data_IF_834676023714
#
_entry.id   IF_834676023714
#
_cell.length_a   1.000
_cell.length_b   1.000
_cell.length_c   1.000
_cell.angle_alpha   90.00
_cell.angle_beta   90.00
_cell.angle_gamma   90.00
#
_symmetry.space_group_name_H-M   'P 1'
#
loop_
_entity.id
_entity.type
_entity.pdbx_description
1 polymer ?
#
# COMPACT_ATOMS: atom_id res chain seq x y z
N UNK A 1 1.91 21.10 3.39
CA UNK A 1 1.95 20.89 1.93
C UNK A 1 0.73 19.92 1.26
N UNK A 2 -0.01 20.23 0.51
CA UNK A 2 -1.10 19.08 0.23
C UNK A 2 -0.66 18.84 -1.34
N UNK A 3 -0.66 18.28 -2.27
CA UNK A 3 -0.58 17.67 -3.74
C UNK A 3 -1.37 16.24 -3.72
N UNK A 4 -2.30 16.61 -4.62
CA UNK A 4 -3.36 15.66 -5.48
C UNK A 4 -2.52 15.05 -6.42
N UNK A 5 -2.37 13.61 -6.58
CA UNK A 5 -2.42 12.74 -7.68
C UNK A 5 -3.40 12.06 -8.33
N UNK A 6 -3.92 12.88 -9.70
CA UNK A 6 -5.01 12.22 -10.46
C UNK A 6 -4.39 10.58 -11.04
N UNK A 7 -6.00 9.70 -10.36
CA UNK A 7 -4.98 8.29 -10.77
C UNK A 7 -5.02 8.30 -12.20
N UNK A 8 -5.70 9.23 -13.07
CA UNK A 8 -5.53 9.56 -14.64
C UNK A 8 -3.97 9.71 -15.09
N UNK A 9 -3.29 10.65 -14.50
CA UNK A 9 -2.05 10.74 -14.63
C UNK A 9 -1.01 9.73 -14.36
N UNK A 10 -1.64 8.85 -13.74
CA UNK A 10 -0.44 7.91 -13.13
C UNK A 10 -0.02 6.92 -13.93
N UNK A 11 1.08 6.42 -14.19
CA UNK A 11 1.24 4.84 -14.92
C UNK A 11 0.65 3.82 -15.48
N UNK A 12 0.59 3.61 -16.55
CA UNK A 12 -0.35 2.20 -16.45
C UNK A 12 0.16 1.13 -17.24
N UNK A 13 0.02 0.15 -16.76
CA UNK A 13 0.12 -1.44 -17.95
C UNK A 13 -0.84 -1.94 -17.62
N UNK A 14 -1.19 -2.91 -19.26
CA UNK A 14 -2.12 -3.67 -19.50
C UNK A 14 -1.87 -5.46 -20.10
N UNK A 15 -1.16 -6.15 -19.61
CA UNK A 15 -0.60 -7.49 -20.22
C UNK A 15 -2.05 -8.46 -19.96
N UNK A 16 -3.52 -8.17 -20.35
CA UNK A 16 -4.83 -9.12 -20.50
C UNK A 16 -4.82 -9.40 -19.28
N UNK A 17 -3.99 -10.36 -18.35
CA UNK A 17 -4.33 -10.92 -17.02
C UNK A 17 -3.43 -10.01 -16.04
N UNK A 18 -2.94 -8.96 -15.88
CA UNK A 18 -2.53 -7.74 -15.51
C UNK A 18 -3.09 -6.75 -15.55
N UNK A 19 -3.79 -5.60 -15.21
CA UNK A 19 -3.98 -4.45 -15.24
C UNK A 19 -3.04 -3.43 -13.75
N UNK A 20 -2.26 -2.62 -14.00
CA UNK A 20 -1.68 -1.75 -13.19
C UNK A 20 -1.28 -0.78 -13.47
N UNK A 21 -1.75 0.12 -12.08
CA UNK A 21 -1.74 1.77 -12.39
C UNK A 21 -0.08 1.89 -11.07
N UNK A 22 0.93 2.51 -11.86
CA UNK A 22 1.45 2.89 -11.08
C UNK A 22 1.61 4.05 -10.37
N UNK A 23 1.61 4.52 -9.30
CA UNK A 23 2.11 5.89 -8.49
C UNK A 23 3.75 6.32 -8.54
N UNK A 24 4.43 5.52 -8.84
CA UNK A 24 5.66 6.23 -8.95
C UNK A 24 6.48 5.60 -10.55
N UNK A 25 7.59 5.75 -10.53
CA UNK A 25 8.13 5.09 -12.08
C UNK A 25 8.43 3.98 -11.47
N UNK A 26 8.27 2.22 -12.73
CA UNK A 26 8.06 1.22 -11.92
C UNK A 26 7.96 0.67 -14.02
N UNK A 27 8.65 -0.60 -13.93
CA UNK A 27 8.75 -1.65 -15.20
C UNK A 27 9.09 -0.33 -16.19
N UNK A 28 8.57 -0.74 -17.47
CA UNK A 28 8.18 0.36 -18.80
C UNK A 28 7.82 1.54 -18.24
N UNK A 29 7.02 1.82 -17.30
CA UNK A 29 6.95 3.43 -17.36
C UNK A 29 8.02 4.08 -16.17
N UNK A 30 8.45 5.03 -16.81
CA UNK A 30 9.65 6.31 -16.45
C UNK A 30 8.89 7.20 -16.27
N UNK A 31 9.22 8.22 -15.55
CA UNK A 31 9.49 10.10 -14.62
C UNK A 31 10.63 9.98 -13.89
N UNK A 32 11.22 10.93 -14.65
CA UNK A 32 12.24 10.87 -13.93
C UNK A 32 11.80 12.08 -12.34
N UNK A 33 11.21 12.77 -12.46
CA UNK A 33 10.33 13.33 -11.38
C UNK A 33 9.21 12.55 -10.45
N UNK A 34 9.04 11.43 -10.53
CA UNK A 34 8.26 10.61 -9.80
C UNK A 34 8.56 8.98 -9.76
N UNK A 35 10.16 9.17 -9.13
CA UNK A 35 10.90 8.06 -9.16
C UNK A 35 10.52 7.41 -7.30
N UNK A 36 10.00 8.12 -6.48
CA UNK A 36 9.77 7.25 -4.66
C UNK A 36 9.32 8.95 -4.08
N UNK A 37 8.53 8.71 -2.89
CA UNK A 37 8.31 9.96 -2.22
C UNK A 37 8.33 9.25 -0.79
N UNK A 38 9.97 10.06 -0.39
CA UNK A 38 10.22 9.45 0.63
C UNK A 38 10.91 8.20 0.71
N UNK A 39 10.65 7.48 1.76
CA UNK A 39 10.81 6.01 1.31
C UNK A 39 10.17 4.91 0.50
N UNK A 40 8.92 5.43 0.35
CA UNK A 40 8.32 4.63 -0.79
C UNK A 40 9.12 4.55 -2.26
N UNK A 41 8.67 3.27 -2.90
CA UNK A 41 9.36 2.88 -3.81
C UNK A 41 8.38 2.87 -4.74
N UNK A 42 7.48 1.81 -4.47
CA UNK A 42 6.45 1.39 -5.25
C UNK A 42 5.29 1.91 -4.30
N UNK A 43 4.51 2.01 -5.34
CA UNK A 43 2.98 1.58 -5.08
C UNK A 43 2.13 1.37 -6.39
N UNK A 44 1.36 0.39 -6.52
CA UNK A 44 0.75 -0.48 -7.19
C UNK A 44 -0.69 -0.80 -7.21
N UNK A 45 -1.75 -0.11 -7.92
CA UNK A 45 -2.95 -0.71 -7.46
C UNK A 45 -3.32 -1.89 -9.05
N UNK A 46 -3.04 -3.04 -8.25
CA UNK A 46 -3.07 -4.67 -9.25
C UNK A 46 -4.34 -4.64 -9.48
N UNK A 47 -4.69 -4.88 -10.72
CA UNK A 47 -6.07 -5.65 -11.12
C UNK A 47 -5.83 -7.75 -11.83
N UNK A 48 -5.39 -8.47 -10.75
CA UNK A 48 -4.88 -9.84 -11.43
C UNK A 48 -6.27 -10.33 -12.04
N UNK A 49 -6.78 -11.33 -13.05
CA UNK A 49 -7.63 -12.06 -13.10
C UNK A 49 -7.22 -13.43 -12.87
N UNK A 50 -8.52 -14.11 -12.67
CA UNK A 50 -8.39 -15.21 -12.14
C UNK A 50 -7.46 -16.39 -12.30
N UNK A 51 -7.12 -17.50 -11.93
CA UNK A 51 -6.03 -18.29 -12.41
C UNK A 51 -4.62 -17.92 -13.05
N UNK A 52 -4.46 -16.97 -12.90
CA UNK A 52 -3.50 -15.78 -13.33
C UNK A 52 -2.43 -15.42 -12.03
N UNK A 53 -0.85 -15.09 -12.66
CA UNK A 53 -0.09 -14.65 -11.12
C UNK A 53 1.07 -14.01 -11.81
N UNK A 54 1.84 -13.35 -10.79
CA UNK A 54 3.38 -13.34 -11.20
C UNK A 54 4.28 -14.64 -10.85
N UNK A 55 4.58 -15.12 -11.68
CA UNK A 55 5.48 -16.22 -11.54
C UNK A 55 6.92 -16.02 -11.05
N UNK A 56 7.47 -17.12 -10.37
CA UNK A 56 8.56 -16.80 -9.37
C UNK A 56 9.63 -15.70 -9.70
N UNK A 57 10.22 -14.86 -8.89
CA UNK A 57 10.56 -14.00 -9.00
C UNK A 57 11.46 -13.07 -7.71
N UNK A 58 12.95 -12.90 -8.10
CA UNK A 58 13.53 -12.34 -7.01
C UNK A 58 13.37 -10.85 -6.42
N UNK A 59 13.44 -10.60 -5.38
CA UNK A 59 13.68 -9.54 -4.64
C UNK A 59 14.91 -10.06 -3.59
N UNK A 60 15.36 -8.13 -3.43
CA UNK A 60 16.98 -7.95 -2.43
C UNK A 60 16.67 -6.72 -1.64
N UNK A 61 17.01 -6.36 -0.44
CA UNK A 61 17.28 -4.97 0.26
C UNK A 61 15.93 -4.35 -0.14
N UNK A 62 14.50 -4.82 0.02
CA UNK A 62 12.95 -3.82 0.17
C UNK A 62 11.99 -4.56 1.08
N UNK A 63 11.43 -3.99 2.03
CA UNK A 63 10.50 -4.37 2.59
C UNK A 63 9.37 -4.18 1.57
N UNK A 64 8.47 -5.51 1.69
CA UNK A 64 7.26 -5.32 0.73
C UNK A 64 5.97 -5.54 1.30
N UNK A 65 4.92 -5.05 1.03
CA UNK A 65 3.42 -5.10 1.80
C UNK A 65 2.94 -5.34 0.54
N UNK A 66 1.92 -6.45 0.36
CA UNK A 66 0.80 -6.70 -0.25
C UNK A 66 -0.25 -6.41 0.82
N UNK A 67 -1.59 -5.44 0.08
CA UNK A 67 -2.55 -5.37 0.82
C UNK A 67 -3.79 -5.42 0.01
N UNK A 68 -4.66 -6.54 0.34
CA UNK A 68 -5.78 -6.85 -0.69
C UNK A 68 -6.63 -6.00 -0.57
N UNK A 69 -7.62 -5.51 -1.46
CA UNK A 69 -8.56 -4.81 -1.83
C UNK A 69 -9.64 -5.56 -1.95
N UNK A 70 -9.67 -6.67 -2.94
CA UNK A 70 -10.33 -7.66 -3.29
C UNK A 70 -10.44 -8.79 -3.28
N UNK A 71 -10.57 -10.22 -3.39
CA UNK A 71 -10.70 -11.52 -4.29
C UNK A 71 -9.44 -12.20 -3.36
N UNK A 72 -9.00 -12.69 -4.02
CA UNK A 72 -7.68 -14.24 -3.09
C UNK A 72 -6.65 -14.11 -3.81
N UNK A 73 -5.32 -13.43 -2.73
CA UNK A 73 -3.92 -13.84 -3.49
C UNK A 73 -3.48 -14.88 -2.64
N UNK A 74 -2.43 -15.83 -3.58
CA UNK A 74 -2.46 -16.65 -2.40
C UNK A 74 -0.28 -16.41 -3.27
N UNK A 75 0.34 -16.51 -1.93
CA UNK A 75 1.76 -16.62 -2.14
C UNK A 75 2.26 -18.28 -1.92
N UNK A 76 3.61 -18.18 -2.63
CA UNK A 76 4.64 -18.95 -2.29
C UNK A 76 5.97 -18.72 -2.14
N UNK A 77 6.53 -18.82 -1.92
CA UNK A 77 8.23 -18.61 -1.92
C UNK A 77 9.16 -19.93 -1.32
N UNK A 78 10.56 -19.66 -1.46
CA UNK A 78 11.77 -19.61 -1.49
C UNK A 78 11.96 -20.88 0.27
N UNK A 79 11.22 -20.29 1.09
CA UNK A 79 11.28 -20.64 2.74
C UNK A 79 10.61 -21.03 3.21
N UNK A 80 9.46 -22.00 2.02
CA UNK A 80 8.22 -23.03 1.72
C UNK A 80 7.09 -22.49 2.31
N UNK A 81 6.92 -21.07 2.60
CA UNK A 81 5.48 -20.73 2.95
C UNK A 81 4.69 -20.63 1.93
N UNK A 82 3.57 -20.65 1.99
CA UNK A 82 2.44 -20.63 1.25
C UNK A 82 0.85 -20.48 1.82
N UNK A 83 0.58 -19.74 1.70
CA UNK A 83 -0.97 -18.85 2.52
C UNK A 83 -2.39 -18.47 1.37
N UNK A 84 -3.01 -18.00 1.69
CA UNK A 84 -3.55 -17.50 0.70
C UNK A 84 -4.53 -16.29 1.72
N UNK A 85 -4.67 -14.95 1.26
CA UNK A 85 -5.06 -13.72 2.07
C UNK A 85 -6.11 -13.19 1.51
N UNK A 86 -6.79 -12.81 1.91
CA UNK A 86 -8.46 -11.84 1.12
C UNK A 86 -8.64 -10.49 1.64
N UNK A 87 -9.51 -10.12 1.54
CA UNK A 87 -9.79 -8.20 1.44
C UNK A 87 -9.50 -8.08 2.71
N UNK A 88 -8.82 -7.48 3.27
CA UNK A 88 -8.14 -6.08 4.18
C UNK A 88 -7.09 -7.15 4.91
N UNK A 89 -6.41 -8.28 4.40
CA UNK A 89 -5.57 -8.87 5.12
C UNK A 89 -4.16 -8.31 4.61
N UNK A 90 -3.16 -8.14 5.04
CA UNK A 90 -1.97 -8.02 4.89
C UNK A 90 -1.12 -9.01 4.54
N UNK A 91 0.04 -9.25 3.64
CA UNK A 91 1.25 -10.38 3.65
C UNK A 91 2.37 -9.22 3.62
N UNK A 92 2.95 -9.40 3.88
CA UNK A 92 4.50 -8.18 4.09
C UNK A 92 6.02 -9.92 4.05
N UNK A 93 6.62 -8.63 3.83
CA UNK A 93 8.21 -9.90 3.35
C UNK A 93 9.30 -8.14 3.46
N UNK A 94 10.26 -8.88 4.36
CA UNK A 94 11.56 -8.56 4.30
C UNK A 94 12.24 -9.16 3.29
N UNK A 95 12.73 -9.09 2.15
CA UNK A 95 13.62 -9.88 1.56
C UNK A 95 15.05 -9.45 1.67
N UNK A 96 16.09 -8.53 2.55
CA UNK A 96 16.75 -8.73 2.78
C UNK A 96 17.87 -9.44 1.86
N UNK A 97 18.85 -10.36 1.86
CA UNK A 97 19.85 -10.99 1.37
C UNK A 97 19.55 -11.20 0.13
N UNK A 98 17.86 -12.01 0.18
CA UNK A 98 17.62 -12.31 -1.06
C UNK A 98 16.73 -13.25 -1.11
N UNK A 99 15.56 -13.32 -1.47
CA UNK A 99 14.16 -14.15 -1.67
C UNK A 99 13.79 -14.12 -2.99
N UNK A 100 13.32 -15.90 -3.36
CA UNK A 100 12.50 -15.95 -4.20
C UNK A 100 11.50 -16.23 -4.22
N UNK A 101 9.91 -15.63 -4.63
CA UNK A 101 8.41 -15.61 -4.55
C UNK A 101 7.00 -15.78 -5.36
N UNK A 102 6.41 -16.15 -5.66
CA UNK A 102 5.39 -15.80 -6.65
C UNK A 102 3.97 -15.43 -5.97
N UNK A 103 3.08 -14.77 -6.51
CA UNK A 103 2.06 -14.38 -6.22
C UNK A 103 0.61 -14.80 -7.59
N UNK A 104 0.06 -15.31 -6.90
CA UNK A 104 -1.47 -15.82 -7.88
C UNK A 104 -2.64 -15.52 -7.39
N UNK A 105 -3.49 -15.51 -8.18
CA UNK A 105 -5.17 -15.33 -8.26
C UNK A 105 -5.40 -16.52 -8.43
N UNK A 106 -5.29 -17.15 -6.85
CA UNK A 106 -6.32 -18.93 -7.97
C UNK A 106 -7.89 -19.18 -7.08
N UNK A 107 -7.98 -17.66 -6.54
CA UNK A 107 -9.93 -17.22 -7.05
C UNK A 107 -10.35 -17.29 -8.05
N UNK A 108 -11.53 -17.61 -7.85
CA UNK A 108 -12.29 -17.55 -8.95
C UNK A 108 -12.50 -15.83 -9.77
N UNK A 109 -12.59 -14.59 -8.68
CA UNK A 109 -13.12 -13.07 -9.20
C UNK A 109 -11.70 -12.85 -9.42
N UNK A 110 -11.55 -11.48 -10.39
CA UNK A 110 -10.36 -10.31 -10.25
C UNK A 110 -10.07 -10.51 -9.21
N UNK A 111 -8.47 -10.46 -9.14
CA UNK A 111 -8.30 -10.09 -7.27
C UNK A 111 -7.99 -8.53 -7.93
N UNK A 112 -8.08 -7.31 -6.66
CA UNK A 112 -7.35 -5.97 -6.43
C UNK A 112 -6.12 -6.18 -5.33
N UNK A 113 -5.42 -5.26 -5.68
CA UNK A 113 -4.16 -5.80 -4.53
C UNK A 113 -3.23 -3.95 -4.56
N UNK A 114 -3.19 -3.60 -3.24
CA UNK A 114 -2.05 -2.04 -3.88
C UNK A 114 -0.84 -3.10 -3.07
N UNK A 115 0.01 -3.17 -4.12
CA UNK A 115 1.94 -4.05 -3.93
C UNK A 115 2.65 -2.73 -3.39
N UNK A 116 3.28 -2.72 -2.42
CA UNK A 116 3.66 -1.32 -1.75
C UNK A 116 5.55 -1.99 -1.32
N UNK A 117 6.17 -1.13 -2.14
CA UNK A 117 7.92 -1.48 -1.67
C UNK A 117 7.85 0.25 -1.13
N UNK A 118 9.02 -0.23 0.04
CA UNK A 118 9.65 0.31 0.71
C UNK A 118 11.23 0.07 0.64
N UNK A 119 12.30 1.01 0.58
CA UNK A 119 13.39 0.91 1.07
C UNK A 119 13.66 0.68 2.48
N UNK A 120 14.47 -0.25 2.72
CA UNK A 120 15.03 -0.80 4.44
C UNK A 120 15.39 0.32 4.70
N UNK A 121 15.75 0.47 5.94
CA UNK A 121 17.02 1.61 6.48
C UNK A 121 18.55 1.36 6.05
N UNK A 122 18.54 -0.53 6.35
CA UNK A 122 20.00 -0.81 6.04
C UNK A 122 19.61 -2.01 5.12
N UNK A 123 20.77 -2.56 3.90
CA UNK A 123 20.82 -3.68 3.17
C UNK A 123 21.50 -4.85 3.79
N UNK A 124 20.89 -5.78 3.83
CA UNK A 124 21.50 -7.00 3.87
C UNK A 124 20.31 -7.94 5.21
N UNK A 125 19.76 -7.56 5.46
CA UNK A 125 18.57 -7.77 6.76
C UNK A 125 18.69 -9.62 6.58
N UNK A 126 18.05 -10.66 7.68
CA UNK A 126 17.85 -11.45 7.08
C UNK A 126 16.15 -11.46 6.32
N UNK A 127 16.46 -12.56 5.41
CA UNK A 127 15.22 -12.68 4.65
C UNK A 127 13.64 -12.87 5.83
N UNK A 128 12.58 -12.36 5.69
CA UNK A 128 11.88 -12.76 6.46
C UNK A 128 10.03 -12.89 5.93
N UNK A 129 9.23 -13.67 5.80
CA UNK A 129 7.81 -13.29 5.64
C UNK A 129 6.58 -13.52 6.69
N UNK A 130 5.77 -12.87 6.67
CA UNK A 130 4.48 -13.31 7.27
C UNK A 130 3.24 -12.75 6.80
N UNK A 131 2.31 -13.17 6.94
CA UNK A 131 1.01 -12.78 7.06
C UNK A 131 -0.02 -11.91 8.08
N UNK A 132 -0.99 -11.26 8.36
CA UNK A 132 -1.90 -10.45 9.13
C UNK A 132 -3.30 -10.45 8.57
N UNK A 133 -4.46 -11.41 9.24
CA UNK A 133 -5.74 -11.48 9.18
C UNK A 133 -6.32 -10.43 9.93
N UNK A 134 -6.21 -9.17 9.98
CA UNK A 134 -6.84 -8.01 10.70
C UNK A 134 -8.51 -8.80 10.67
N UNK A 135 -9.28 -8.27 11.38
CA UNK A 135 -10.66 -8.12 11.35
C UNK A 135 -10.84 -6.59 10.21
N UNK A 136 -12.30 -6.88 9.29
CA UNK A 136 -12.48 -5.72 8.50
C UNK A 136 -13.01 -4.42 9.44
N UNK A 137 -13.99 -4.99 10.01
CA UNK A 137 -14.57 -3.56 11.68
C UNK A 137 -13.30 -3.56 11.98
N UNK A 138 -12.03 -3.60 12.20
CA UNK A 138 -10.84 -3.23 13.13
C UNK A 138 -10.94 -1.69 12.46
N UNK A 139 -11.67 -1.64 10.89
CA UNK A 139 -11.00 0.17 10.51
C UNK A 139 -12.03 0.84 10.02
N UNK A 140 -13.51 -0.14 10.89
CA UNK A 140 -14.89 0.91 10.32
C UNK A 140 -14.76 2.14 11.58
N UNK A 141 -14.79 3.21 11.10
CA UNK A 141 -14.81 4.63 11.07
C UNK A 141 -14.10 4.94 12.59
N UNK A 142 -12.58 4.54 12.24
CA UNK A 142 -11.40 4.66 12.79
C UNK A 142 -10.24 3.63 12.52
N UNK A 143 -9.04 4.49 12.50
CA UNK A 143 -7.66 4.56 11.97
C UNK A 143 -7.31 3.05 12.80
N UNK A 144 -7.03 1.73 11.73
CA UNK A 144 -6.46 0.64 12.32
C UNK A 144 -4.85 1.02 11.69
N UNK A 145 -3.81 0.84 13.17
CA UNK A 145 -2.68 1.16 12.65
C UNK A 145 -2.05 -0.52 12.02
N UNK A 146 -1.73 -0.60 11.41
CA UNK A 146 -1.45 -2.06 10.55
C UNK A 146 -0.07 -2.09 10.72
N UNK A 147 1.25 -1.26 9.77
CA UNK A 147 2.30 -1.66 10.42
C UNK A 147 3.46 -0.22 11.04
N UNK A 148 4.11 -0.65 11.48
CA UNK A 148 5.52 0.18 11.83
C UNK A 148 6.68 -0.39 11.73
N UNK A 149 7.83 0.73 12.16
CA UNK A 149 8.80 0.13 12.71
C UNK A 149 9.23 -0.65 13.64
N UNK A 150 10.29 -1.33 14.03
CA UNK A 150 10.57 -2.21 15.25
C UNK A 150 9.78 -1.98 16.09
N UNK A 151 10.31 -0.78 16.91
CA UNK A 151 10.14 0.02 17.92
C UNK A 151 8.58 0.44 17.97
N UNK A 152 7.68 0.20 17.33
CA UNK A 152 6.41 1.09 17.29
C UNK A 152 5.33 -0.11 17.72
N UNK A 153 3.92 0.06 17.45
CA UNK A 153 3.01 -0.62 18.89
C UNK A 153 2.44 -1.65 17.75
N UNK A 154 2.47 -1.47 16.18
CA UNK A 154 1.55 -1.91 15.09
C UNK A 154 1.84 -3.38 15.15
N UNK A 155 1.29 -4.46 14.51
CA UNK A 155 1.01 -6.36 14.78
C UNK A 155 2.52 -6.19 13.93
N UNK A 156 2.24 -5.50 12.96
CA UNK A 156 2.90 -5.91 11.53
C UNK A 156 4.55 -4.65 11.73
N UNK A 157 6.10 -5.84 11.58
CA UNK A 157 6.87 -5.03 11.79
C UNK A 157 8.03 -5.43 10.73
N UNK A 158 8.14 -3.79 10.36
CA UNK A 158 9.31 -3.86 8.72
C UNK A 158 10.43 -2.88 9.82
N UNK A 159 11.26 -3.04 8.78
CA UNK A 159 13.01 -2.05 9.11
C UNK A 159 12.89 -1.13 8.10
N UNK A 160 12.05 -0.42 8.62
CA UNK A 160 11.88 1.65 8.45
C UNK A 160 10.69 2.32 9.28
N UNK A 161 11.29 3.20 9.26
CA UNK A 161 10.38 4.51 9.83
C UNK A 161 9.15 5.09 9.19
N UNK A 162 8.37 3.85 9.04
CA UNK A 162 7.35 4.24 8.63
C UNK A 162 5.99 3.15 9.34
N UNK A 163 4.53 4.65 9.31
CA UNK A 163 3.64 3.58 9.78
C UNK A 163 2.34 3.27 8.30
N UNK A 164 1.68 2.52 8.38
CA UNK A 164 0.76 2.40 7.73
C UNK A 164 -0.65 2.29 8.46
N UNK A 165 -1.48 2.76 7.87
CA UNK A 165 -3.12 2.75 8.35
C UNK A 165 -4.13 3.02 7.41
N UNK A 166 -5.05 2.13 7.74
CA UNK A 166 -6.12 1.71 7.19
C UNK A 166 -7.72 2.45 7.64
N UNK A 167 -8.49 2.85 6.62
CA UNK A 167 -9.60 2.85 7.46
C UNK A 167 -11.18 2.77 6.26
N UNK A 168 -11.86 2.64 6.86
CA UNK A 168 -13.57 2.49 5.77
C UNK A 168 -13.91 3.51 6.76
N UNK A 169 -14.42 4.67 6.16
CA UNK A 169 -14.58 5.87 6.81
C UNK A 169 -16.90 5.84 5.90
N UNK A 170 -17.26 5.54 6.65
CA UNK A 170 -19.11 6.08 5.77
C UNK A 170 -19.12 7.20 5.65
N UNK A 171 -19.91 7.07 4.89
CA UNK A 171 -20.85 8.51 4.54
C UNK A 171 -20.83 9.40 4.94
N UNK A 172 -20.41 10.71 4.97
CA UNK A 172 -20.77 12.62 5.44
C UNK A 172 -20.55 11.83 7.14
N UNK A 173 -19.55 11.13 7.13
CA UNK A 173 -18.12 11.35 8.46
C UNK A 173 -17.24 12.16 7.97
N UNK A 174 -16.55 12.23 9.44
CA UNK A 174 -15.39 13.03 9.33
C UNK A 174 -14.23 12.33 10.06
N UNK A 175 -13.07 12.67 10.34
CA UNK A 175 -11.52 12.00 11.21
C UNK A 175 -10.46 12.48 11.06
N UNK A 176 -9.80 12.94 11.52
CA UNK A 176 -7.91 14.02 11.65
C UNK A 176 -7.28 12.69 11.49
N UNK A 177 -6.43 13.07 10.74
CA UNK A 177 -5.07 12.22 10.53
C UNK A 177 -4.00 13.39 11.12
N UNK A 178 -3.26 13.49 12.27
CA UNK A 178 -1.74 13.93 12.95
C UNK A 178 -1.04 13.38 12.00
N UNK A 179 -0.33 14.17 10.72
CA UNK A 179 1.25 14.18 10.00
C UNK A 179 2.27 14.72 10.93
N UNK A 180 2.09 16.03 11.81
CA UNK A 180 2.94 16.69 12.35
C UNK A 180 4.29 17.12 11.32
N UNK A 181 5.14 18.06 12.20
CA UNK A 181 6.05 18.66 11.93
C UNK A 181 7.32 17.60 11.87
N UNK A 182 7.92 17.69 10.73
CA UNK A 182 9.35 16.60 10.41
C UNK A 182 8.77 15.37 10.62
N UNK A 183 7.28 14.96 9.79
CA UNK A 183 6.96 13.86 9.05
C UNK A 183 6.18 14.14 7.67
N UNK A 184 5.99 13.05 6.65
CA UNK A 184 5.50 13.10 5.51
C UNK A 184 4.07 11.97 5.71
N UNK A 185 3.60 12.17 4.74
CA UNK A 185 2.23 11.05 4.57
C UNK A 185 1.83 10.79 2.98
N UNK A 186 1.85 9.80 2.70
CA UNK A 186 1.20 8.88 0.99
C UNK A 186 0.00 8.60 1.74
N UNK A 187 -0.76 9.76 0.71
CA UNK A 187 -2.77 8.73 1.20
C UNK A 187 -3.43 8.48 -0.01
N UNK A 188 -3.46 7.20 0.10
CA UNK A 188 -4.07 6.28 -1.32
C UNK A 188 -5.45 6.48 -1.02
N UNK A 189 -6.63 7.16 -1.69
CA UNK A 189 -7.96 6.75 -1.76
C UNK A 189 -8.50 5.58 -2.57
N UNK A 190 -8.37 4.71 -1.90
CA UNK A 190 -8.87 2.97 -2.44
C UNK A 190 -10.10 3.02 -3.23
N UNK A 191 -11.05 3.49 -2.51
CA UNK A 191 -12.32 2.86 -2.47
C UNK A 191 -13.34 4.14 -2.80
N UNK A 192 -14.37 5.08 -2.79
CA UNK A 192 -15.11 6.28 -2.66
C UNK A 192 -14.68 7.41 -3.18
N UNK A 193 -15.59 8.65 -2.09
CA UNK A 193 -15.13 9.55 -2.68
C UNK A 193 -14.99 10.77 -1.57
N UNK A 194 -13.77 11.23 -0.97
CA UNK A 194 -13.29 12.02 0.13
C UNK A 194 -13.13 13.40 -0.39
N UNK A 195 -13.51 14.56 0.59
CA UNK A 195 -12.42 15.80 0.76
C UNK A 195 -11.19 16.05 2.16
N UNK A 196 -10.34 16.22 1.32
CA UNK A 196 -9.04 16.23 2.57
C UNK A 196 -8.67 17.72 2.05
N UNK A 197 -8.76 18.57 3.59
CA UNK A 197 -8.77 19.66 3.54
C UNK A 197 -8.68 20.69 2.29
N UNK A 198 -10.28 20.44 1.94
CA UNK A 198 -11.03 21.06 0.61
C UNK A 198 -10.73 20.60 -0.96
N UNK A 199 -9.62 19.35 -0.93
CA UNK A 199 -9.37 19.02 -1.98
C UNK A 199 -10.26 17.65 -2.10
N UNK A 200 -10.67 17.50 -2.78
CA UNK A 200 -11.66 16.28 -3.29
C UNK A 200 -10.61 15.13 -4.05
N UNK A 201 -10.62 13.96 -3.55
CA UNK A 201 -10.08 12.89 -3.99
C UNK A 201 -11.30 11.83 -4.28
N UNK A 202 -11.43 11.09 -5.42
CA UNK A 202 -12.22 9.59 -6.32
C UNK A 202 -11.37 8.81 -6.06
N UNK A 203 -11.82 7.48 -6.58
CA UNK A 203 -11.39 6.38 -6.44
C UNK A 203 -9.72 5.74 -7.22
N UNK A 204 -8.66 5.64 -6.58
CA UNK A 204 -7.76 5.40 -6.96
C UNK A 204 -7.02 6.49 -7.04
N UNK A 205 -7.21 7.60 -6.74
CA UNK A 205 -6.57 9.29 -6.27
C UNK A 205 -5.63 9.39 -5.41
N UNK A 206 -4.21 10.13 -5.16
CA UNK A 206 -3.47 9.65 -4.29
C UNK A 206 -3.14 11.31 -3.59
N UNK A 207 -2.46 11.48 -2.71
CA UNK A 207 -2.32 12.41 -2.04
C UNK A 207 -0.96 12.73 -1.14
N UNK A 208 0.12 12.92 -1.57
CA UNK A 208 1.49 13.86 -1.21
C UNK A 208 1.32 14.71 0.48
N UNK A 209 1.26 14.93 1.24
CA UNK A 209 1.25 15.15 2.12
C UNK A 209 2.23 15.66 3.49
N UNK A 210 2.60 16.74 3.34
CA UNK A 210 4.32 17.27 3.99
C UNK A 210 3.60 17.94 5.30
N UNK A 211 4.29 17.81 6.41
CA UNK A 211 4.29 18.41 7.62
C UNK A 211 2.67 19.15 7.62
N UNK A 212 1.19 18.77 7.59
CA UNK A 212 0.38 19.63 7.32
C UNK A 212 -0.48 18.24 7.97
N UNK A 213 -1.26 18.44 9.29
CA UNK A 213 -2.77 17.76 9.70
C UNK A 213 -3.87 17.62 8.33
N UNK A 214 -4.16 16.53 8.30
CA UNK A 214 -5.49 16.61 7.52
C UNK A 214 -6.91 16.14 7.89
N UNK A 215 -7.54 16.85 7.21
CA UNK A 215 -9.34 16.53 7.79
C UNK A 215 -9.93 16.50 6.55
N UNK A 216 -10.55 14.43 6.86
CA UNK A 216 -10.99 13.59 5.46
C UNK A 216 -12.70 14.13 6.17
N UNK A 217 -13.45 13.85 5.19
CA UNK A 217 -14.99 14.19 5.22
C UNK A 217 -15.54 13.27 3.61
N UNK A 218 -16.28 12.19 4.08
CA UNK A 218 -16.60 11.70 2.66
C UNK A 218 -17.35 11.82 2.41
N UNK A 219 -17.76 11.89 1.18
CA UNK A 219 -18.55 12.30 0.48
C UNK A 219 -19.50 10.47 -0.14
N UNK A 220 -18.79 9.81 -0.11
CA UNK A 220 -19.35 8.14 0.30
C UNK A 220 -18.56 7.36 1.02
N UNK A 221 -19.10 6.34 1.28
CA UNK A 221 -18.31 5.25 2.18
C UNK A 221 -17.07 4.75 1.53
N UNK A 222 -15.96 5.23 1.91
CA UNK A 222 -14.84 5.76 1.37
C UNK A 222 -13.47 4.73 2.13
N UNK A 223 -13.00 3.86 1.67
CA UNK A 223 -11.48 3.44 2.17
C UNK A 223 -10.55 3.77 1.64
N UNK A 224 -9.64 4.06 2.30
CA UNK A 224 -8.57 4.68 2.62
C UNK A 224 -7.46 4.49 3.26
N UNK A 225 -6.11 4.43 2.51
CA UNK A 225 -4.95 3.97 2.88
C UNK A 225 -4.02 5.15 3.38
N UNK A 226 -2.75 5.45 4.39
CA UNK A 226 -2.02 6.11 5.03
C UNK A 226 -0.69 5.69 5.24
N UNK A 227 0.11 5.80 4.28
CA UNK A 227 1.72 5.69 4.35
C UNK A 227 2.16 6.96 5.00
N UNK A 228 2.88 6.77 6.17
CA UNK A 228 3.18 7.88 7.27
C UNK A 228 4.37 7.48 8.00
N UNK A 229 5.51 8.64 7.14
CA UNK A 229 7.17 8.65 7.62
C UNK A 229 7.41 9.97 7.59
N UNK A 230 8.82 9.68 7.91
CA UNK A 230 9.72 10.73 8.41
C UNK A 230 9.82 11.46 7.05
N UNK A 231 9.60 12.85 7.19
CA UNK A 231 10.33 13.90 6.24
C UNK A 231 11.61 13.59 5.74
N UNK A 232 11.50 13.56 4.63
CA UNK A 232 13.09 13.75 3.54
C UNK A 232 12.96 14.68 2.90
N UNK A 233 14.25 15.36 3.06
CA UNK A 233 14.34 16.16 2.27
C UNK A 233 14.67 16.71 1.02
#
# INVERSE_FOLDING_TARGET
>A
MLKKIESKNMGSSNLGWLRSKFHFSFAEYYNPNNINFGVLRVINDDLIEAGTGFDTHPHKDMEIISYVVNGDLTHEDSMGNKNTITRGHVQFMSAGSGVYHSEHNFGKEILRLLQIWIFPDKQGYKPSYGDYRFNWDDRHNKWLHMVSDKNGNAPIKINQDINIYSLELEKEKEIDFPVKEGRQAYLVQIEGNSIINNIELVDRDAMEIVEEDILIKTKETSHILILEMNKQD
#
